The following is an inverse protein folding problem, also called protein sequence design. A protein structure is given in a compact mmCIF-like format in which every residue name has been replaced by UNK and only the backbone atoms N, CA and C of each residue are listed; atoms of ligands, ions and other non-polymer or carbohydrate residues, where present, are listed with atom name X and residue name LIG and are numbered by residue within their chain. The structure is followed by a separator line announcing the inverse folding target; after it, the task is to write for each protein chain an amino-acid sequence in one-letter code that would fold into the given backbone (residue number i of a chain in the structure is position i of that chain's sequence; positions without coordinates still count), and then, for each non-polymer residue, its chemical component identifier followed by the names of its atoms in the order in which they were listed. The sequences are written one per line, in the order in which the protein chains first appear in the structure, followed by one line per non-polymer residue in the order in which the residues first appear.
data_IF_834335943842
#
_entry.id   IF_834335943842
#
_cell.length_a   1.000
_cell.length_b   1.000
_cell.length_c   1.000
_cell.angle_alpha   90.00
_cell.angle_beta   90.00
_cell.angle_gamma   90.00
#
_symmetry.space_group_name_H-M   'P 1'
#
loop_
_entity.id
_entity.type
_entity.pdbx_description
1 polymer ?
#
# COMPACT_ATOMS: atom_id res chain seq x y z
N UNK A 1 13.36 -52.83 -41.82
CA UNK A 1 12.31 -52.35 -41.11
C UNK A 1 12.26 -51.94 -39.71
N UNK A 2 12.74 -50.90 -40.36
CA UNK A 2 13.42 -49.69 -38.74
C UNK A 2 12.87 -47.83 -39.39
N UNK A 3 12.49 -47.95 -40.03
CA UNK A 3 11.52 -46.49 -40.83
C UNK A 3 10.26 -45.47 -40.08
N UNK A 4 10.05 -46.67 -38.55
CA UNK A 4 8.81 -46.18 -38.12
C UNK A 4 8.92 -45.41 -36.61
N UNK A 5 10.31 -45.83 -35.99
CA UNK A 5 10.58 -45.42 -34.77
C UNK A 5 11.25 -44.14 -35.16
N UNK A 6 12.17 -43.33 -36.04
CA UNK A 6 12.10 -42.19 -36.38
C UNK A 6 11.44 -40.98 -36.53
N UNK A 7 10.27 -41.06 -36.83
CA UNK A 7 9.38 -39.90 -37.11
C UNK A 7 8.28 -40.39 -35.89
N UNK A 8 8.41 -41.28 -35.30
CA UNK A 8 7.30 -40.96 -33.95
C UNK A 8 8.47 -39.90 -32.56
N UNK A 9 9.68 -40.39 -32.67
CA UNK A 9 10.41 -39.87 -31.57
C UNK A 9 10.66 -38.25 -32.63
N UNK A 10 10.66 -37.62 -33.53
CA UNK A 10 10.66 -36.32 -33.73
C UNK A 10 9.18 -35.48 -33.64
N UNK A 11 8.41 -36.04 -33.83
CA UNK A 11 6.86 -35.86 -33.29
C UNK A 11 6.57 -35.95 -31.76
N UNK A 12 7.09 -36.85 -31.11
CA UNK A 12 7.26 -36.84 -29.58
C UNK A 12 8.34 -35.82 -29.28
N UNK A 13 9.23 -34.87 -30.06
CA UNK A 13 10.35 -34.06 -29.00
C UNK A 13 9.53 -32.76 -29.76
N UNK A 14 9.02 -32.57 -30.55
CA UNK A 14 8.38 -31.32 -30.91
C UNK A 14 7.17 -30.99 -29.94
N UNK A 15 6.54 -31.94 -29.86
CA UNK A 15 5.11 -31.78 -28.69
C UNK A 15 6.00 -31.97 -27.28
N UNK A 16 6.86 -32.43 -27.03
CA UNK A 16 7.75 -31.89 -25.20
C UNK A 16 7.82 -30.75 -25.63
N UNK A 17 9.11 -29.69 -26.61
CA UNK A 17 9.32 -28.20 -27.16
C UNK A 17 7.90 -27.53 -26.54
N UNK A 18 7.47 -27.68 -27.60
CA UNK A 18 6.02 -26.59 -26.94
C UNK A 18 5.58 -26.52 -25.91
N UNK A 19 5.02 -27.89 -25.30
CA UNK A 19 4.61 -28.09 -23.78
C UNK A 19 5.95 -27.26 -22.81
N UNK A 20 6.96 -27.28 -23.12
CA UNK A 20 8.03 -26.66 -22.11
C UNK A 20 8.01 -25.15 -22.22
N UNK A 21 7.78 -24.60 -23.86
CA UNK A 21 7.38 -23.22 -23.87
C UNK A 21 6.36 -22.73 -23.29
N UNK A 22 5.02 -23.45 -23.88
CA UNK A 22 4.08 -23.33 -23.08
C UNK A 22 3.86 -22.94 -21.19
N UNK A 23 4.67 -24.40 -20.76
CA UNK A 23 5.02 -23.80 -19.33
C UNK A 23 5.33 -23.02 -18.88
N UNK A 24 6.28 -22.40 -19.77
CA UNK A 24 7.17 -21.35 -19.13
C UNK A 24 7.08 -20.04 -19.96
N UNK A 25 5.67 -19.71 -20.19
CA UNK A 25 4.96 -18.57 -20.62
C UNK A 25 4.12 -18.32 -19.42
N UNK A 26 3.33 -19.82 -19.44
CA UNK A 26 2.43 -19.74 -18.02
C UNK A 26 3.09 -19.28 -16.99
N UNK A 27 4.24 -19.71 -16.63
CA UNK A 27 4.89 -19.23 -15.02
C UNK A 27 5.56 -17.46 -15.68
N UNK A 28 5.74 -16.96 -16.44
CA UNK A 28 6.04 -16.04 -16.98
C UNK A 28 4.86 -14.87 -16.42
N UNK A 29 3.75 -15.30 -17.49
CA UNK A 29 2.68 -14.48 -17.14
C UNK A 29 1.77 -14.86 -15.78
N UNK A 30 1.81 -15.86 -15.04
CA UNK A 30 2.11 -15.77 -13.13
C UNK A 30 2.63 -15.33 -12.49
N UNK A 31 3.93 -14.91 -12.66
CA UNK A 31 4.60 -14.02 -12.29
C UNK A 31 4.64 -12.65 -12.51
N UNK A 32 4.29 -12.36 -13.98
CA UNK A 32 3.81 -10.82 -13.89
C UNK A 32 2.40 -10.32 -12.71
N UNK A 33 1.64 -11.48 -13.47
CA UNK A 33 0.19 -10.88 -12.87
C UNK A 33 0.55 -10.91 -10.93
N UNK A 34 1.40 -12.00 -10.27
CA UNK A 34 1.23 -11.55 -9.27
C UNK A 34 2.36 -10.39 -8.66
N UNK A 35 3.42 -10.04 -9.75
CA UNK A 35 3.75 -8.47 -9.37
C UNK A 35 3.02 -7.30 -9.43
N UNK A 36 1.81 -7.13 -10.26
CA UNK A 36 0.92 -6.24 -10.53
C UNK A 36 0.24 -6.27 -9.63
N UNK A 37 -0.31 -7.54 -8.43
CA UNK A 37 -1.15 -7.32 -7.65
C UNK A 37 -0.43 -6.94 -6.82
N UNK A 38 0.91 -6.90 -6.91
CA UNK A 38 1.90 -6.93 -5.30
C UNK A 38 2.09 -4.95 -5.28
N UNK A 39 2.10 -4.53 -6.34
CA UNK A 39 2.39 -3.61 -6.98
C UNK A 39 1.22 -2.30 -6.54
N UNK A 40 -0.31 -2.75 -7.43
CA UNK A 40 -1.61 -2.21 -6.49
C UNK A 40 -1.69 -2.53 -5.27
N UNK A 41 -1.34 -3.30 -4.46
CA UNK A 41 -1.46 -3.67 -3.11
C UNK A 41 -0.81 -2.43 -2.37
N UNK A 42 0.71 -2.27 -2.83
CA UNK A 42 1.61 -1.28 -2.21
C UNK A 42 1.19 0.00 -3.09
N UNK A 43 0.60 0.67 -3.78
CA UNK A 43 -0.11 2.24 -3.74
C UNK A 43 -0.82 2.13 -3.00
N UNK A 44 -1.79 1.40 -2.47
CA UNK A 44 -3.05 1.28 -1.87
C UNK A 44 -2.27 1.73 -0.31
N UNK A 45 -1.03 0.91 0.03
CA UNK A 45 -0.97 0.93 1.26
C UNK A 45 -0.04 2.88 1.36
N UNK A 46 0.97 3.07 0.24
CA UNK A 46 1.36 4.14 0.05
C UNK A 46 0.21 5.38 0.28
N UNK A 47 -0.91 5.28 -0.71
CA UNK A 47 -1.77 6.36 -0.12
C UNK A 47 -2.19 6.68 1.14
N UNK A 48 -2.87 5.34 1.86
CA UNK A 48 -3.16 5.38 3.50
C UNK A 48 -1.59 6.09 3.75
N UNK A 49 -0.67 5.49 3.99
CA UNK A 49 0.32 6.33 5.11
C UNK A 49 0.59 7.82 4.49
N UNK A 50 0.90 8.41 3.40
CA UNK A 50 0.25 9.78 2.97
C UNK A 50 -0.68 10.49 4.45
N UNK A 51 -1.87 9.85 3.80
CA UNK A 51 -2.96 10.61 4.40
C UNK A 51 -2.46 10.26 6.40
N UNK A 52 -2.41 9.62 6.37
CA UNK A 52 -2.03 9.70 8.14
C UNK A 52 -0.58 10.38 8.93
N UNK A 53 0.09 10.37 7.65
CA UNK A 53 1.31 11.81 7.39
C UNK A 53 0.31 13.39 7.54
N UNK A 54 -0.39 13.05 6.72
CA UNK A 54 -0.97 14.82 6.48
C UNK A 54 -1.83 14.98 7.58
N UNK A 55 -2.41 13.98 8.50
CA UNK A 55 -2.64 13.74 9.56
C UNK A 55 -1.76 14.68 10.54
N UNK A 56 -0.70 13.93 10.45
CA UNK A 56 0.51 14.45 11.92
C UNK A 56 0.63 15.57 11.63
N UNK A 57 0.85 16.30 10.44
CA UNK A 57 1.68 17.17 9.61
C UNK A 57 0.72 18.43 10.22
N UNK A 58 -0.66 18.38 9.99
CA UNK A 58 -1.66 19.37 10.30
C UNK A 58 -1.87 19.48 12.05
N UNK A 59 -1.68 18.12 12.80
CA UNK A 59 -1.84 18.26 14.30
C UNK A 59 -1.11 19.54 15.15
N UNK A 60 -1.72 20.18 15.53
CA UNK A 60 -1.63 21.56 16.29
C UNK A 60 -1.87 21.23 17.72
N UNK A 61 -0.80 20.98 18.39
CA UNK A 61 -1.14 20.82 20.11
C UNK A 61 -0.77 21.97 20.91
N UNK A 62 -0.24 22.93 20.18
CA UNK A 62 0.03 24.64 20.83
C UNK A 62 -1.17 24.93 21.73
N UNK A 63 -2.34 24.68 20.42
CA UNK A 63 -3.53 25.78 20.60
C UNK A 63 -3.67 24.99 22.01
N UNK A 64 -4.17 23.95 22.19
CA UNK A 64 -4.94 23.17 23.40
C UNK A 64 -3.01 23.78 24.60
N UNK A 65 -2.10 23.48 24.37
CA UNK A 65 -1.42 23.79 25.46
C UNK A 65 -1.45 25.41 26.11
N UNK A 66 -1.73 25.95 24.83
CA UNK A 66 -2.07 27.50 25.19
C UNK A 66 -3.16 28.07 26.25
N UNK A 67 -4.21 27.48 25.40
CA UNK A 67 -5.59 27.02 26.62
C UNK A 67 -5.36 26.67 28.14
N UNK A 68 -4.72 25.98 28.42
CA UNK A 68 -4.69 25.27 29.57
C UNK A 68 -3.85 26.37 30.54
N UNK A 69 -2.66 26.88 29.73
CA UNK A 69 -1.74 27.87 29.83
C UNK A 69 -2.69 29.31 30.41
N UNK A 70 -2.96 29.84 29.49
CA UNK A 70 -3.77 30.95 30.03
C UNK A 70 -5.03 30.83 31.01
N UNK A 71 -5.46 29.41 31.54
CA UNK A 71 -6.47 29.11 32.13
C UNK A 71 -6.15 29.03 33.40
N UNK A 72 -4.41 28.71 33.69
CA UNK A 72 -3.93 28.63 34.85
C UNK A 72 -3.56 30.18 35.05
N UNK A 73 -3.24 31.34 34.68
CA UNK A 73 -3.15 32.50 34.33
C UNK A 73 -4.29 33.00 34.97
N UNK A 74 -4.90 32.59 34.58
CA UNK A 74 -6.33 33.48 35.07
C UNK A 74 -6.53 33.30 36.80
N UNK A 75 -6.40 32.28 36.89
CA UNK A 75 -6.83 31.39 38.14
C UNK A 75 -5.32 32.53 39.09
N UNK A 76 -4.32 32.17 38.91
CA UNK A 76 -3.63 33.41 39.55
C UNK A 76 -3.91 34.56 39.39
N UNK A 77 -4.45 35.42 38.60
CA UNK A 77 -5.04 36.30 38.56
C UNK A 77 -6.49 36.94 39.70
N UNK A 78 -6.70 35.63 39.67
CA UNK A 78 -8.05 35.67 40.55
C UNK A 78 -8.01 35.29 42.01
N UNK A 79 -6.71 34.76 42.64
CA UNK A 79 -5.99 34.42 43.73
C UNK A 79 -5.53 35.73 44.30
N UNK A 80 -4.93 36.28 43.49
CA UNK A 80 -3.82 37.06 44.02
C UNK A 80 -4.73 38.39 44.12
N UNK A 81 -5.88 38.86 43.71
CA UNK A 81 -6.97 39.79 44.82
C UNK A 81 -6.62 41.24 43.97
N UNK A 82 -5.40 41.40 43.88
CA UNK A 82 -5.14 43.13 43.62
C UNK A 82 -4.86 43.19 41.80
N UNK A 83 -5.92 42.57 41.10
CA UNK A 83 -5.97 43.10 39.86
C UNK A 83 -6.82 43.41 39.05
N UNK A 84 -5.91 44.81 38.29
CA UNK A 84 -6.78 45.62 37.18
C UNK A 84 -7.98 44.75 36.87
N UNK A 85 -9.30 45.52 36.37
CA UNK A 85 -10.20 44.96 35.43
C UNK A 85 -9.91 44.71 34.24
N UNK A 86 -9.15 46.12 33.79
CA UNK A 86 -8.78 45.74 32.06
C UNK A 86 -7.59 44.30 32.13
N UNK A 87 -7.47 44.13 33.02
CA UNK A 87 -6.38 42.52 33.03
C UNK A 87 -6.97 41.67 33.22
N UNK A 88 -8.17 41.78 33.88
CA UNK A 88 -9.18 40.49 33.90
C UNK A 88 -9.68 40.30 32.50
N UNK A 89 -9.88 41.19 32.11
CA UNK A 89 -10.79 41.33 30.35
C UNK A 89 -10.04 40.90 29.37
N UNK A 90 -8.55 41.37 29.97
CA UNK A 90 -8.08 41.04 28.34
C UNK A 90 -7.96 39.50 28.54
N UNK A 91 -7.60 38.88 29.74
CA UNK A 91 -7.23 37.44 29.88
C UNK A 91 -8.32 36.97 29.89
N UNK A 92 -9.49 36.93 29.97
CA UNK A 92 -10.86 36.65 29.56
C UNK A 92 -11.31 36.36 27.73
N UNK A 93 -10.34 37.78 27.19
CA UNK A 93 -10.81 37.45 25.56
C UNK A 93 -9.66 36.60 25.04
N UNK A 94 -8.75 36.51 25.98
CA UNK A 94 -7.64 35.43 25.14
C UNK A 94 -7.68 34.17 25.81
N UNK A 95 -8.87 33.57 26.58
CA UNK A 95 -8.87 32.54 27.44
C UNK A 95 -10.82 31.81 25.81
N UNK A 96 -11.05 32.82 25.79
CA UNK A 96 -12.56 32.81 25.03
C UNK A 96 -11.99 32.32 23.85
N UNK A 97 -10.91 33.10 23.14
CA UNK A 97 -10.48 32.81 21.62
C UNK A 97 -10.06 31.50 21.38
N UNK A 98 -8.84 31.14 22.78
CA UNK A 98 -8.56 29.90 22.64
C UNK A 98 -9.00 28.60 23.23
N UNK A 99 -10.46 28.46 23.93
CA UNK A 99 -10.80 27.49 24.03
C UNK A 99 -11.95 27.52 22.93
N UNK A 100 -12.41 28.48 22.09
CA UNK A 100 -13.12 28.36 20.82
C UNK A 100 -12.32 28.10 19.77
N UNK A 101 -11.47 27.99 19.75
CA UNK A 101 -10.31 27.52 18.79
C UNK A 101 -9.59 26.21 18.74
N UNK A 102 -9.75 25.64 20.18
CA UNK A 102 -9.48 24.11 20.51
C UNK A 102 -10.93 23.23 20.46
N UNK A 103 -12.08 24.12 19.91
CA UNK A 103 -13.15 22.74 20.12
C UNK A 103 -13.59 22.98 18.33
N UNK A 104 -12.47 23.73 17.44
CA UNK A 104 -13.27 23.93 16.12
C UNK A 104 -12.93 22.14 15.50
N UNK A 105 -13.33 22.19 14.02
CA UNK A 105 -13.25 21.00 13.95
C UNK A 105 -11.65 20.71 13.27
N UNK A 106 -11.27 21.24 12.97
CA UNK A 106 -9.67 20.86 12.48
C UNK A 106 -8.79 20.76 13.71
N UNK A 107 -9.29 20.66 14.66
CA UNK A 107 -8.71 19.45 16.02
C UNK A 107 -8.62 18.65 15.87
N UNK A 108 -9.73 18.00 15.16
CA UNK A 108 -9.80 16.51 14.87
C UNK A 108 -8.18 15.63 14.51
N UNK A 109 -7.68 16.82 13.69
CA UNK A 109 -6.30 16.14 13.59
C UNK A 109 -5.27 16.02 14.77
N UNK A 110 -5.32 17.02 15.54
CA UNK A 110 -4.65 17.04 16.62
C UNK A 110 -5.09 16.47 17.67
N UNK A 111 -6.30 15.89 17.67
CA UNK A 111 -6.86 15.36 18.79
C UNK A 111 -6.81 13.38 18.70
N UNK A 112 -7.06 13.19 17.22
CA UNK A 112 -7.22 11.52 16.87
C UNK A 112 -8.41 11.15 16.82
N UNK A 113 -9.17 11.61 17.76
CA UNK A 113 -10.34 10.79 18.14
C UNK A 113 -11.66 11.92 18.50
N UNK A 114 -13.16 11.69 17.72
CA UNK A 114 -14.56 12.11 17.25
C UNK A 114 -14.59 12.46 18.81
N UNK A 115 -14.45 11.56 19.92
CA UNK A 115 -15.41 11.76 21.71
C UNK A 115 -14.80 12.84 22.23
N UNK A 116 -12.58 12.92 21.57
CA UNK A 116 -12.24 14.01 22.54
C UNK A 116 -12.70 15.68 21.69
N UNK A 117 -13.00 15.70 20.45
CA UNK A 117 -13.64 16.85 19.96
C UNK A 117 -14.76 17.28 20.69
N UNK A 118 -15.65 16.56 20.87
CA UNK A 118 -16.83 16.45 21.54
C UNK A 118 -16.54 16.87 22.66
N UNK A 119 -15.72 16.31 23.69
CA UNK A 119 -15.16 16.63 24.71
C UNK A 119 -14.73 18.81 24.99
N UNK A 120 -14.03 18.75 23.73
CA UNK A 120 -13.61 20.28 23.95
C UNK A 120 -14.60 21.10 23.40
N UNK A 121 -15.50 20.85 22.56
CA UNK A 121 -16.31 20.94 22.54
C UNK A 121 -17.89 21.86 23.64
N UNK A 122 -17.54 20.54 24.61
CA UNK A 122 -17.96 21.10 26.06
C UNK A 122 -17.45 21.30 26.78
N UNK A 123 -16.73 21.46 26.69
CA UNK A 123 -15.47 22.38 27.57
C UNK A 123 -15.00 24.03 26.92
N UNK A 124 -15.69 24.60 25.81
CA UNK A 124 -16.31 25.35 25.61
C UNK A 124 -17.44 25.92 25.55
N UNK A 125 -18.80 25.28 25.54
CA UNK A 125 -20.05 25.21 26.63
C UNK A 125 -19.83 25.46 27.97
N UNK A 126 -19.06 25.08 28.59
CA UNK A 126 -18.63 25.20 29.92
C UNK A 126 -17.87 26.92 30.37
N UNK A 127 -17.22 26.84 29.42
CA UNK A 127 -16.59 27.78 28.94
C UNK A 127 -17.46 29.47 29.59
N UNK A 128 -18.35 29.41 27.73
CA UNK A 128 -18.98 30.54 27.77
C UNK A 128 -20.56 30.62 28.97
N UNK A 129 -20.77 29.44 29.07
CA UNK A 129 -22.23 29.23 29.94
C UNK A 129 -22.14 29.58 31.56
N UNK A 130 -20.81 29.01 31.71
CA UNK A 130 -20.89 28.95 33.69
C UNK A 130 -19.31 29.63 34.10
N UNK A 131 -18.20 29.78 33.39
CA UNK A 131 -17.14 30.46 33.90
C UNK A 131 -16.63 32.20 33.75
N UNK A 132 -17.25 32.13 32.05
CA UNK A 132 -17.11 33.43 31.54
C UNK A 132 -18.00 34.69 32.30
N UNK A 133 -19.05 34.36 32.64
CA UNK A 133 -19.96 35.22 33.19
C UNK A 133 -19.47 35.56 34.34
N UNK A 134 -18.89 34.36 35.77
CA UNK A 134 -18.75 34.14 36.36
C UNK A 134 -17.54 35.45 36.74
N UNK A 135 -16.60 35.63 35.30
CA UNK A 135 -15.94 36.93 35.58
C UNK A 135 -15.96 38.23 35.32
N UNK A 136 -16.92 37.91 34.55
CA UNK A 136 -17.41 39.43 34.47
C UNK A 136 -18.45 40.12 35.31
N UNK A 137 -19.05 39.05 36.30
CA UNK A 137 -19.50 39.60 37.90
C UNK A 137 -18.20 40.03 38.61
N UNK A 138 -17.26 39.61 38.89
CA UNK A 138 -16.08 39.68 39.64
C UNK A 138 -15.72 41.33 39.00
N UNK A 139 -15.65 41.24 37.61
CA UNK A 139 -14.81 42.69 37.04
C UNK A 139 -15.66 43.90 37.42
N UNK A 140 -17.34 43.55 37.90
CA UNK A 140 -18.02 45.02 38.25
C UNK A 140 -17.13 45.17 39.07
N UNK A 141 -17.66 46.50 39.31
CA UNK A 141 -17.00 47.67 40.57
C UNK A 141 -17.80 46.99 41.84
N UNK A 142 -19.01 46.59 41.94
CA UNK A 142 -19.67 46.30 42.89
C UNK A 142 -19.23 45.09 43.71
N UNK A 143 -18.75 44.26 42.80
CA UNK A 143 -18.36 43.10 43.64
C UNK A 143 -16.94 42.40 43.40
N UNK A 144 -15.86 43.62 42.98
CA UNK A 144 -14.56 43.79 43.36
C UNK A 144 -13.34 42.67 44.07
N UNK A 145 -14.00 42.99 45.13
CA UNK A 145 -13.99 42.64 46.43
C UNK A 145 -14.32 40.99 47.08
N UNK A 146 -15.32 40.61 46.14
CA UNK A 146 -15.90 39.38 46.53
C UNK A 146 -15.38 38.18 46.50
N UNK A 147 -14.51 37.48 47.40
CA UNK A 147 -13.76 36.41 47.42
C UNK A 147 -14.39 35.10 47.67
N UNK A 148 -15.85 35.06 47.98
CA UNK A 148 -16.78 33.66 47.61
C UNK A 148 -17.04 34.07 45.91
N UNK A 149 -17.15 34.97 45.10
CA UNK A 149 -16.92 34.69 43.98
C UNK A 149 -15.76 34.24 43.03
N UNK A 150 -14.79 34.86 44.05
CA UNK A 150 -13.43 33.93 43.37
C UNK A 150 -13.65 32.78 43.70
N UNK A 151 -13.09 32.76 44.79
CA UNK A 151 -13.53 31.03 45.05
C UNK A 151 -14.70 30.16 44.03
N UNK A 152 -14.95 30.59 44.34
CA UNK A 152 -16.45 29.58 42.84
C UNK A 152 -15.54 29.96 41.35
N UNK A 153 -15.23 31.14 41.03
CA UNK A 153 -14.77 31.12 39.44
C UNK A 153 -13.04 30.11 39.60
N UNK A 154 -12.59 30.23 40.70
CA UNK A 154 -11.29 29.88 40.71
C UNK A 154 -11.57 27.68 40.40
N UNK A 155 -12.44 27.64 41.10
CA UNK A 155 -12.63 26.24 41.36
C UNK A 155 -13.27 25.49 39.95
N UNK A 156 -14.30 26.69 39.37
CA UNK A 156 -14.62 26.13 38.08
C UNK A 156 -13.38 25.83 37.05
N UNK A 157 -12.84 27.29 37.00
CA UNK A 157 -11.52 27.13 35.99
C UNK A 157 -10.19 25.81 36.42
N UNK A 158 -10.65 25.54 37.42
CA UNK A 158 -9.73 23.99 37.76
C UNK A 158 -10.40 22.96 36.90
N UNK A 159 -11.76 22.81 37.35
CA UNK A 159 -12.37 21.84 36.85
C UNK A 159 -12.04 22.10 35.03
N UNK A 160 -11.99 23.10 34.40
CA UNK A 160 -11.93 23.11 32.93
C UNK A 160 -10.27 22.92 32.52
N UNK A 161 -9.53 23.60 33.68
CA UNK A 161 -7.34 23.10 33.76
C UNK A 161 -7.16 21.79 33.56
N UNK A 162 -8.51 20.98 34.12
CA UNK A 162 -8.20 19.53 34.23
C UNK A 162 -8.91 18.91 32.73
N UNK A 163 -9.52 19.54 32.41
CA UNK A 163 -10.08 18.80 31.28
C UNK A 163 -9.74 19.20 30.13
N UNK A 164 -9.14 20.69 29.67
CA UNK A 164 -7.62 20.19 28.98
C UNK A 164 -6.21 19.80 28.92
N UNK A 165 -6.06 19.29 30.22
CA UNK A 165 -4.88 18.99 30.01
C UNK A 165 -5.25 17.24 29.94
N UNK A 166 -6.58 16.90 30.23
CA UNK A 166 -6.87 15.41 30.01
C UNK A 166 -6.80 15.27 27.71
N UNK A 167 -7.60 16.32 27.36
CA UNK A 167 -7.51 16.64 26.38
C UNK A 167 -5.92 16.54 25.64
N UNK A 168 -4.83 17.93 26.27
CA UNK A 168 -3.17 17.76 25.58
C UNK A 168 -2.86 16.40 25.62
N UNK A 169 -3.18 15.69 26.77
CA UNK A 169 -2.55 14.27 27.37
C UNK A 169 -3.11 13.11 26.44
N UNK A 170 -4.42 13.04 26.30
CA UNK A 170 -4.81 12.23 25.42
C UNK A 170 -4.91 12.26 23.43
N UNK A 171 -5.16 13.55 23.37
CA UNK A 171 -4.43 14.04 22.24
C UNK A 171 -2.70 13.83 22.00
N UNK A 172 -1.80 13.84 22.98
CA UNK A 172 -0.24 13.21 22.34
C UNK A 172 0.12 12.06 22.33
N UNK A 173 -1.04 10.96 23.07
CA UNK A 173 -0.88 9.85 23.14
C UNK A 173 -1.79 9.45 21.18
N UNK A 174 -2.82 9.59 20.91
CA UNK A 174 -3.14 9.30 19.56
C UNK A 174 -2.19 9.39 18.82
N UNK A 175 -1.75 10.85 18.73
CA UNK A 175 -0.70 11.39 18.10
C UNK A 175 0.17 10.47 17.61
N UNK A 176 0.85 10.19 18.86
CA UNK A 176 2.70 8.99 19.19
C UNK A 176 1.86 8.01 18.66
N UNK A 177 0.74 7.26 18.94
CA UNK A 177 0.16 5.75 18.29
C UNK A 177 -0.15 5.86 16.72
N UNK A 178 -0.54 7.11 16.34
CA UNK A 178 -0.98 7.28 14.80
C UNK A 178 0.71 7.32 14.01
N UNK A 179 1.60 7.89 14.79
CA UNK A 179 3.22 8.55 14.13
C UNK A 179 4.33 6.54 14.52
N UNK A 180 3.49 6.05 15.46
CA UNK A 180 4.17 4.57 15.20
C UNK A 180 3.42 3.62 14.33
N UNK A 181 2.39 3.63 14.07
CA UNK A 181 1.39 3.26 13.23
C UNK A 181 1.99 3.69 11.71
N UNK A 182 2.45 4.81 11.27
CA UNK A 182 2.66 5.23 10.13
C UNK A 182 4.13 4.84 9.98
N UNK A 183 5.33 4.87 11.02
CA UNK A 183 6.54 4.45 10.94
C UNK A 183 6.55 2.30 10.71
N UNK A 184 5.56 2.12 10.80
CA UNK A 184 5.64 0.56 11.26
C UNK A 184 5.27 0.41 9.65
N UNK A 185 4.18 0.76 9.37
CA UNK A 185 3.79 1.00 7.44
C UNK A 185 4.59 1.41 6.76
N UNK A 186 5.67 2.24 7.06
CA UNK A 186 6.93 3.09 6.24
C UNK A 186 7.82 1.79 5.84
N UNK A 187 8.28 1.29 7.08
CA UNK A 187 9.14 0.21 7.17
C UNK A 187 8.64 -1.04 6.37
N UNK A 188 7.57 -1.26 6.22
CA UNK A 188 6.99 -2.48 5.90
C UNK A 188 6.86 -2.34 4.38
N UNK A 189 6.60 -1.21 3.95
CA UNK A 189 6.87 -0.49 2.70
C UNK A 189 7.65 -0.54 1.83
N UNK A 190 9.07 0.14 2.77
CA UNK A 190 10.20 -0.51 2.41
C UNK A 190 10.70 -1.77 2.30
N UNK A 191 10.37 -2.32 3.02
CA UNK A 191 10.89 -3.73 2.65
C UNK A 191 10.26 -4.65 1.58
N UNK A 192 8.62 -4.45 1.63
CA UNK A 192 7.87 -4.74 0.26
C UNK A 192 8.40 -4.15 -1.11
N UNK A 193 8.66 -2.90 -1.51
CA UNK A 193 9.41 -2.64 -2.25
C UNK A 193 10.70 -3.08 -2.66
N UNK A 194 11.94 -3.59 -1.82
CA UNK A 194 12.70 -4.62 -1.99
C UNK A 194 12.68 -5.64 -3.12
N UNK A 195 11.28 -6.11 -1.97
CA UNK A 195 11.30 -7.19 -2.69
C UNK A 195 10.10 -7.43 -4.24
N UNK A 196 9.71 -6.13 -4.18
CA UNK A 196 9.14 -5.53 -5.69
C UNK A 196 9.78 -5.72 -6.91
N UNK A 197 11.29 -4.91 -6.26
CA UNK A 197 12.43 -4.58 -7.37
C UNK A 197 13.13 -6.07 -7.44
N UNK A 198 13.42 -7.07 -6.16
CA UNK A 198 13.93 -8.21 -6.86
C UNK A 198 12.90 -9.17 -7.70
N UNK A 199 11.89 -9.09 -7.26
CA UNK A 199 11.00 -10.06 -7.86
C UNK A 199 10.68 -9.32 -9.93
N UNK A 200 11.13 -7.96 -10.39
CA UNK A 200 11.32 -7.51 -11.43
C UNK A 200 12.47 -7.83 -12.05
N UNK A 201 13.30 -7.70 -11.35
CA UNK A 201 14.87 -8.28 -11.91
C UNK A 201 14.82 -9.30 -12.38
N UNK A 202 14.12 -10.31 -11.37
CA UNK A 202 13.85 -11.69 -11.69
C UNK A 202 12.90 -11.98 -12.87
N UNK A 203 11.62 -11.57 -13.06
CA UNK A 203 11.01 -11.30 -13.96
C UNK A 203 11.78 -11.01 -15.32
N UNK A 204 12.25 -10.05 -15.24
CA UNK A 204 13.78 -9.42 -16.11
C UNK A 204 14.29 -10.51 -17.11
N UNK A 205 14.89 -11.23 -15.84
CA UNK A 205 16.38 -12.19 -15.97
C UNK A 205 15.54 -13.93 -16.45
N UNK A 206 13.97 -13.58 -16.42
CA UNK A 206 13.09 -14.78 -16.76
C UNK A 206 12.83 -14.93 -18.41
N UNK A 207 12.87 -13.55 -18.74
CA UNK A 207 11.83 -13.13 -19.82
C UNK A 207 13.27 -13.15 -21.18
N UNK A 208 13.89 -12.52 -20.42
CA UNK A 208 15.88 -12.64 -21.15
C UNK A 208 16.04 -14.22 -21.74
N UNK A 209 15.65 -15.11 -20.44
CA UNK A 209 16.26 -16.46 -20.70
C UNK A 209 15.41 -16.98 -21.01
N UNK A 210 14.20 -16.74 -21.45
CA UNK A 210 12.70 -17.23 -22.24
C UNK A 210 13.02 -17.32 -24.28
N UNK A 211 13.51 -15.46 -23.94
CA UNK A 211 13.53 -14.98 -25.64
C UNK A 211 15.28 -16.11 -25.92
N UNK A 212 16.11 -16.25 -25.46
CA UNK A 212 17.31 -16.98 -25.29
C UNK A 212 17.04 -18.27 -25.53
N UNK A 213 15.81 -18.96 -24.65
CA UNK A 213 15.82 -20.73 -25.28
C UNK A 213 14.90 -20.54 -26.30
N UNK A 214 13.89 -19.46 -26.50
CA UNK A 214 12.88 -19.68 -27.89
C UNK A 214 14.23 -19.71 -28.90
N UNK A 215 14.74 -18.82 -29.05
CA UNK A 215 16.07 -18.68 -30.48
C UNK A 215 16.43 -19.87 -30.67
N UNK A 216 17.68 -20.41 -29.38
CA UNK A 216 18.17 -21.57 -29.37
C UNK A 216 17.43 -22.75 -30.01
N UNK A 217 16.21 -22.82 -29.49
CA UNK A 217 15.23 -24.34 -29.72
C UNK A 217 14.92 -24.15 -31.27
N UNK A 218 14.31 -22.53 -32.10
CA UNK A 218 13.84 -22.22 -33.07
C UNK A 218 15.65 -22.82 -34.26
N UNK A 219 16.50 -22.63 -34.07
CA UNK A 219 17.62 -22.80 -34.71
C UNK A 219 18.16 -24.03 -34.37
N UNK A 220 18.35 -24.80 -33.97
CA UNK A 220 18.28 -26.21 -33.91
C UNK A 220 17.09 -26.69 -34.22
N UNK A 221 15.86 -26.62 -34.35
CA UNK A 221 14.79 -27.48 -35.16
C UNK A 221 15.22 -27.21 -36.60
N UNK A 222 15.82 -25.90 -36.91
CA UNK A 222 15.63 -25.47 -38.46
C UNK A 222 17.10 -26.35 -38.95
N UNK A 223 18.22 -26.63 -38.59
CA UNK A 223 19.13 -27.62 -38.67
C UNK A 223 18.61 -28.64 -38.80
N UNK A 224 18.09 -29.56 -37.99
CA UNK A 224 17.20 -30.55 -37.87
C UNK A 224 16.28 -30.91 -39.15
N UNK A 225 15.63 -29.90 -39.33
CA UNK A 225 14.57 -29.85 -40.57
C UNK A 225 15.10 -29.84 -42.12
N UNK A 226 16.50 -29.50 -41.80
CA UNK A 226 17.53 -28.99 -42.91
C UNK A 226 17.87 -30.71 -43.41
N UNK A 227 18.66 -31.18 -42.12
CA UNK A 227 18.95 -32.67 -42.20
C UNK A 227 18.00 -33.55 -42.62
N UNK A 228 16.87 -33.78 -42.46
CA UNK A 228 15.23 -34.36 -42.60
C UNK A 228 15.07 -33.99 -44.07
N UNK A 229 14.74 -32.93 -44.75
CA UNK A 229 14.42 -32.72 -45.52
C UNK A 229 15.97 -33.30 -46.80
N UNK A 230 17.50 -32.88 -46.50
CA UNK A 230 18.00 -34.32 -47.21
C UNK A 230 17.93 -35.32 -47.15
N UNK A 231 17.47 -35.63 -46.54
CA UNK A 231 17.13 -37.29 -46.02
C UNK A 231 16.24 -37.67 -46.61
N UNK A 232 15.16 -37.07 -46.77
CA UNK A 232 14.06 -37.66 -47.52
C UNK A 232 14.26 -37.08 -49.32
N UNK A 233 15.36 -36.32 -50.01
CA UNK A 233 15.66 -36.01 -51.24
C UNK A 233 16.59 -37.41 -51.42
N UNK A 234 17.58 -37.82 -50.51
CA UNK A 234 18.02 -39.30 -50.62
C UNK A 234 17.31 -40.01 -50.95
N UNK A 235 16.50 -40.29 -50.01
CA UNK A 235 15.31 -41.23 -49.91
C UNK A 235 14.75 -41.50 -51.38
N UNK A 236 14.39 -40.37 -51.80
CA UNK A 236 13.52 -40.58 -52.77
C UNK A 236 14.71 -40.61 -54.11
N UNK A 237 15.36 -40.34 -54.49
CA UNK A 237 16.59 -40.71 -55.25
C UNK A 237 17.12 -41.65 -55.48
N UNK A 238 16.98 -42.76 -53.69
CA UNK A 238 16.96 -44.11 -53.74
C UNK A 238 16.14 -45.37 -54.21
N UNK A 239 15.19 -44.44 -54.18
CA UNK A 239 13.67 -45.06 -54.39
C UNK A 239 13.68 -45.04 -56.44
N UNK A 240 13.85 -43.55 -56.57
CA UNK A 240 14.18 -43.73 -58.17
C UNK A 240 15.10 -44.52 -58.72
N UNK A 241 16.41 -44.97 -58.06
CA UNK A 241 17.39 -46.12 -58.47
C UNK A 241 16.62 -47.45 -58.82
N UNK A 242 16.00 -47.39 -57.62
CA UNK A 242 15.80 -48.60 -57.34
C UNK A 242 14.24 -49.06 -58.17
N UNK A 243 13.57 -47.94 -58.60
CA UNK A 243 12.54 -48.05 -59.43
C UNK A 243 13.53 -48.40 -61.02
N UNK A 244 14.60 -47.93 -61.05
CA UNK A 244 14.41 -47.67 -63.10
C UNK A 244 15.67 -49.09 -63.07
N UNK A 245 16.31 -49.73 -62.01
CA UNK A 245 16.66 -51.09 -61.60
C UNK A 245 15.75 -52.18 -62.13
N UNK A 246 14.61 -51.78 -61.71
CA UNK A 246 13.47 -52.86 -61.41
C UNK A 246 13.03 -52.96 -63.22
N UNK A 247 13.35 -51.33 -63.71
CA UNK A 247 12.18 -51.67 -64.98
C UNK A 247 13.07 -51.83 -65.52
N UNK A 248 14.50 -51.94 -65.68
CA UNK A 248 15.74 -52.38 -66.47
C UNK A 248 16.04 -53.99 -66.06
N UNK A 249 15.79 -54.34 -64.94
CA UNK A 249 15.79 -55.96 -64.51
C UNK A 249 14.58 -56.61 -64.87
N UNK A 250 15.02 -57.48 -66.59
CA UNK A 250 13.54 -58.42 -67.27
C UNK A 250 12.97 -59.23 -66.38
N UNK A 251 13.28 -59.37 -64.80
CA UNK A 251 12.97 -60.61 -63.88
C UNK A 251 11.21 -60.24 -63.61
N UNK A 252 10.52 -60.87 -63.96
CA UNK A 252 9.46 -60.72 -63.87
C UNK A 252 9.14 -61.47 -62.16
N UNK A 253 9.25 -60.57 -61.41
CA UNK A 253 8.54 -61.23 -59.86
C UNK A 253 7.29 -61.54 -59.80
N UNK A 254 6.93 -62.14 -59.89
CA UNK A 254 5.24 -63.03 -59.59
C UNK A 254 5.26 -62.97 -58.01
N UNK A 255 4.11 -61.89 -56.92
CA UNK A 255 4.34 -62.65 -56.12
C UNK A 255 2.56 -63.14 -55.92
N UNK A 256 2.41 -64.47 -56.29
CA UNK A 256 1.35 -65.53 -55.78
C UNK A 256 1.14 -65.55 -54.55
N UNK A 257 -0.13 -64.96 -53.72
CA UNK A 257 -0.57 -65.87 -52.40
C UNK A 257 -0.66 -67.76 -52.67
N UNK A 258 -0.91 -68.36 -51.74
CA UNK A 258 -1.41 -69.61 -51.40
C UNK A 258 -2.69 -70.06 -52.09
N UNK A 259 -3.09 -69.19 -53.04
CA UNK A 259 -4.32 -69.32 -53.48
C UNK A 259 -4.01 -69.03 -55.07
N UNK A 260 -3.24 -69.02 -55.61
CA UNK A 260 -2.30 -68.58 -57.13
C UNK A 260 -2.68 -67.61 -57.41
N UNK A 261 -3.54 -66.21 -56.43
CA UNK A 261 -4.00 -65.11 -57.20
C UNK A 261 -2.91 -64.65 -57.19
N UNK A 262 -2.65 -63.16 -58.27
CA UNK A 262 -1.49 -62.38 -58.44
C UNK A 262 -1.55 -61.01 -58.51
N UNK A 263 -1.17 -60.33 -57.62
CA UNK A 263 -0.65 -59.14 -56.95
C UNK A 263 0.29 -57.87 -57.65
#
# INVERSE_FOLDING_TARGET
MDHGTHLTESKKRFSKMSRNLLIFSAVLLLSTLLLAALVIRETHNLENSVNITETIVNANVRTLMQTQRELLRLMILLEQGENDSDTLTLQKAFITQRVHESSLSYQMATLGAEELLERADRAEDVWLAEVSPLIDDIIAEENDDDHTLREEAVERLKSLELEFNELVSQGEINRRQEAGRANTVAKATLQSTRRLLGGLILTLCGLIGFVYYTIRSYQHFDKQREADAHRLLEMNQEMHKLSLVASQTNNLVIIADGEGRVE
#
